data_IF_886172581570
#
_entry.id   IF_886172581570
#
_cell.length_a   1.000
_cell.length_b   1.000
_cell.length_c   1.000
_cell.angle_alpha   90.00
_cell.angle_beta   90.00
_cell.angle_gamma   90.00
#
_symmetry.space_group_name_H-M   'P 1'
#
loop_
_entity.id
_entity.type
_entity.pdbx_description
1 polymer ?
#
# COMPACT_ATOMS: atom_id res chain seq x y z
N UNK A 1 26.79 32.50 -16.08
CA UNK A 1 25.26 32.20 -16.39
C UNK A 1 25.16 31.25 -15.36
N UNK A 2 24.40 31.56 -14.45
CA UNK A 2 24.31 30.48 -13.29
C UNK A 2 23.04 29.91 -13.39
N UNK A 3 23.90 28.51 -13.37
CA UNK A 3 22.65 27.29 -13.98
C UNK A 3 22.02 26.78 -12.85
N UNK A 4 20.94 27.59 -11.78
CA UNK A 4 20.09 27.00 -11.31
C UNK A 4 19.11 25.71 -11.27
N UNK A 5 20.32 24.71 -11.07
CA UNK A 5 19.49 23.91 -11.66
C UNK A 5 17.80 23.71 -10.76
N UNK A 6 16.87 23.24 -12.18
CA UNK A 6 15.84 23.61 -12.41
C UNK A 6 15.10 22.41 -11.06
N UNK A 7 13.97 22.65 -10.41
CA UNK A 7 13.58 22.07 -9.68
C UNK A 7 12.44 21.50 -10.17
N UNK A 8 12.31 19.97 -10.34
CA UNK A 8 11.39 19.03 -10.79
C UNK A 8 10.65 19.10 -9.46
N UNK A 9 9.05 19.54 -9.84
CA UNK A 9 7.90 19.58 -8.86
C UNK A 9 7.29 17.92 -9.20
N UNK A 10 6.82 17.42 -7.87
CA UNK A 10 6.44 16.06 -8.10
C UNK A 10 4.53 16.29 -7.31
N UNK A 11 3.61 16.01 -7.79
CA UNK A 11 2.03 16.25 -6.95
C UNK A 11 1.91 14.52 -6.96
N UNK A 12 1.71 14.28 -5.29
CA UNK A 12 1.13 12.93 -5.31
C UNK A 12 -0.43 13.28 -5.08
N UNK A 13 -0.92 12.37 -5.59
CA UNK A 13 -2.57 11.89 -5.39
C UNK A 13 -2.56 10.68 -4.71
N UNK A 14 -3.68 10.02 -3.98
CA UNK A 14 -4.22 9.02 -3.95
C UNK A 14 -4.25 8.37 -2.83
N UNK A 15 -2.69 8.98 -2.02
CA UNK A 15 -2.55 8.30 -0.42
C UNK A 15 -3.56 9.38 0.31
N UNK A 16 -4.52 8.80 1.30
CA UNK A 16 -5.02 9.35 2.38
C UNK A 16 -4.41 10.79 3.28
N UNK A 17 -2.96 10.51 3.22
CA UNK A 17 -2.11 11.15 4.26
C UNK A 17 -0.74 10.91 3.84
N UNK A 18 -0.22 11.63 4.50
CA UNK A 18 1.64 11.12 4.87
C UNK A 18 2.04 10.52 6.37
N UNK A 19 2.18 8.98 6.07
CA UNK A 19 2.82 8.38 6.71
C UNK A 19 1.55 7.84 8.02
N UNK A 20 0.24 8.00 7.79
CA UNK A 20 -0.22 7.27 8.39
C UNK A 20 -0.62 5.39 7.74
N UNK A 21 -1.45 4.83 8.54
CA UNK A 21 -1.26 3.51 8.36
C UNK A 21 -2.01 2.55 6.57
N UNK A 22 -1.05 2.50 5.64
CA UNK A 22 -1.56 2.10 4.58
C UNK A 22 -0.53 2.41 3.80
N UNK A 23 -0.62 1.22 2.77
CA UNK A 23 0.27 0.96 1.24
C UNK A 23 0.99 2.46 1.11
N UNK A 24 -0.03 3.10 0.46
CA UNK A 24 0.34 4.49 -0.55
C UNK A 24 0.67 5.65 0.62
N UNK A 25 0.20 5.63 1.68
CA UNK A 25 1.06 6.50 2.99
C UNK A 25 2.10 6.13 3.39
N UNK A 26 2.63 5.09 3.77
CA UNK A 26 3.94 4.71 4.45
C UNK A 26 4.74 4.92 2.38
N UNK A 27 4.17 4.89 1.64
CA UNK A 27 5.40 4.54 0.31
C UNK A 27 5.70 6.23 0.30
N UNK A 28 4.50 7.38 0.25
CA UNK A 28 4.73 8.42 0.40
C UNK A 28 5.42 9.25 1.65
N UNK A 29 5.68 8.43 2.36
CA UNK A 29 6.23 9.03 3.97
C UNK A 29 7.99 8.41 3.13
N UNK A 30 7.98 7.65 3.12
CA UNK A 30 8.95 6.85 2.89
C UNK A 30 9.88 7.32 1.37
N UNK A 31 9.09 8.22 0.50
CA UNK A 31 9.48 8.37 -0.67
C UNK A 31 10.12 9.81 -0.02
N UNK A 32 9.20 10.76 0.48
CA UNK A 32 9.58 12.30 0.82
C UNK A 32 10.55 12.20 2.04
N UNK A 33 10.58 11.37 2.91
CA UNK A 33 11.76 11.11 4.22
C UNK A 33 12.84 10.74 3.41
N UNK A 34 12.92 10.20 1.94
CA UNK A 34 14.16 9.86 1.42
C UNK A 34 14.69 11.21 0.54
N UNK A 35 13.67 11.49 0.35
CA UNK A 35 14.26 12.82 -0.44
C UNK A 35 14.35 14.31 -0.06
N UNK A 36 14.24 14.47 1.63
CA UNK A 36 13.98 15.53 2.45
C UNK A 36 15.31 16.46 2.24
N UNK A 37 16.37 16.26 1.95
CA UNK A 37 18.00 16.69 1.89
C UNK A 37 17.80 17.16 0.30
N UNK A 38 16.72 16.52 -0.56
CA UNK A 38 17.15 16.98 -2.23
C UNK A 38 16.94 18.51 -2.40
N UNK A 39 17.57 19.00 -2.68
CA UNK A 39 17.02 20.85 -3.51
C UNK A 39 16.73 20.23 -4.95
N UNK A 40 17.22 19.80 -5.39
CA UNK A 40 16.60 19.61 -7.05
C UNK A 40 14.96 19.11 -6.98
N UNK A 41 14.49 18.77 -6.26
CA UNK A 41 12.94 17.71 -6.02
C UNK A 41 12.31 18.60 -4.99
N UNK A 42 10.59 19.23 -5.32
CA UNK A 42 9.69 19.38 -4.10
C UNK A 42 8.67 18.46 -4.63
N UNK A 43 8.34 18.17 -3.62
CA UNK A 43 6.97 17.65 -3.37
C UNK A 43 5.86 17.94 -2.79
N UNK A 44 4.81 18.20 -3.24
CA UNK A 44 2.92 18.48 -3.11
C UNK A 44 2.43 17.27 -3.22
N UNK A 45 2.02 17.20 -1.92
CA UNK A 45 1.48 15.68 -1.21
C UNK A 45 -0.70 16.19 -0.77
N UNK A 46 -1.07 15.48 -2.00
CA UNK A 46 -2.76 16.01 -1.19
C UNK A 46 -2.88 14.81 0.03
N UNK A 47 -3.32 15.56 1.02
CA UNK A 47 -4.03 14.68 2.01
C UNK A 47 -5.58 14.86 2.48
N UNK A 48 -6.00 13.81 2.87
CA UNK A 48 -7.53 14.25 3.60
C UNK A 48 -7.73 14.89 4.85
N UNK A 49 -8.49 15.93 4.89
CA UNK A 49 -8.61 16.41 6.00
C UNK A 49 -9.66 16.34 7.29
N UNK A 50 -10.39 15.01 6.46
CA UNK A 50 -11.13 14.17 7.91
C UNK A 50 -11.49 13.06 7.30
N UNK A 51 -12.23 12.16 8.03
CA UNK A 51 -12.58 10.72 7.80
C UNK A 51 -11.51 9.94 8.13
N UNK A 52 -11.73 8.60 7.65
CA UNK A 52 -10.94 7.34 8.03
C UNK A 52 -9.90 7.57 7.34
N UNK A 53 -8.37 7.81 8.06
CA UNK A 53 -7.06 7.75 7.51
C UNK A 53 -6.65 9.12 7.12
N UNK A 54 -7.56 9.87 7.60
CA UNK A 54 -6.79 11.78 7.53
C UNK A 54 -5.52 11.53 7.91
N UNK A 55 -5.20 13.17 7.64
CA UNK A 55 -3.69 13.48 7.75
C UNK A 55 -4.00 14.28 9.32
N UNK A 56 -3.22 13.87 10.42
CA UNK A 56 -2.97 14.39 11.86
C UNK A 56 -1.94 14.76 11.79
N UNK A 57 -1.40 16.01 11.88
CA UNK A 57 0.27 16.45 11.80
C UNK A 57 0.71 16.43 12.73
N UNK A 58 -0.04 16.61 13.76
CA UNK A 58 0.39 16.70 15.45
C UNK A 58 1.06 15.32 15.39
N UNK A 59 1.10 14.02 15.06
CA UNK A 59 1.38 12.88 15.57
C UNK A 59 3.33 12.92 14.99
N UNK A 60 3.65 14.07 14.29
CA UNK A 60 5.18 13.59 13.11
C UNK A 60 5.64 15.01 13.93
N UNK A 61 6.90 14.61 13.87
CA UNK A 61 8.25 15.57 14.49
C UNK A 61 8.36 16.15 12.85
N UNK A 62 9.02 17.51 13.11
CA UNK A 62 9.19 18.28 12.21
C UNK A 62 8.19 19.00 11.06
N UNK A 63 7.20 18.75 11.71
CA UNK A 63 6.45 19.73 10.73
C UNK A 63 6.47 21.43 10.98
N UNK A 64 6.41 21.72 9.69
CA UNK A 64 5.92 23.16 9.71
C UNK A 64 4.43 23.44 9.31
N UNK A 65 3.67 24.22 10.29
CA UNK A 65 2.41 24.48 9.99
C UNK A 65 2.66 25.62 9.24
N UNK A 66 1.81 25.34 8.10
CA UNK A 66 1.25 26.86 7.32
C UNK A 66 0.04 27.94 7.30
N UNK A 67 -0.98 27.20 7.45
CA UNK A 67 -2.18 27.53 7.50
C UNK A 67 -3.02 26.00 7.95
N UNK A 68 -4.40 26.25 8.30
CA UNK A 68 -5.14 25.26 8.72
C UNK A 68 -5.31 24.18 7.74
N UNK A 69 -4.90 24.33 6.34
CA UNK A 69 -5.41 23.34 5.23
C UNK A 69 -3.81 23.27 4.86
N UNK A 70 -2.80 23.75 5.09
CA UNK A 70 -1.25 23.44 4.38
C UNK A 70 -0.60 23.39 5.40
N UNK A 71 0.67 22.36 5.15
CA UNK A 71 1.65 22.57 6.17
C UNK A 71 2.80 21.45 5.30
N UNK A 72 3.86 21.71 6.11
CA UNK A 72 5.42 20.98 5.43
C UNK A 72 6.07 19.60 6.05
N UNK A 73 6.17 18.86 5.24
CA UNK A 73 6.98 18.10 5.94
C UNK A 73 8.07 17.14 5.12
N UNK A 74 9.21 16.99 5.54
CA UNK A 74 10.12 16.46 4.79
C UNK A 74 10.43 16.72 3.68
N UNK A 75 10.42 18.61 3.55
CA UNK A 75 10.32 19.56 2.41
C UNK A 75 9.38 19.06 1.35
N UNK A 76 8.42 18.85 1.89
CA UNK A 76 6.93 18.30 0.95
C UNK A 76 6.10 18.88 1.22
N UNK A 77 5.37 20.35 0.22
CA UNK A 77 4.26 20.76 0.78
C UNK A 77 3.16 20.26 0.57
N UNK A 78 2.36 19.96 1.50
CA UNK A 78 1.13 19.10 1.71
C UNK A 78 -0.23 19.91 2.05
N UNK A 79 -1.09 19.61 1.24
CA UNK A 79 -2.15 20.15 1.35
C UNK A 79 -3.51 19.48 1.39
N UNK A 80 -4.67 19.97 2.25
CA UNK A 80 -6.01 18.93 3.31
C UNK A 80 -6.85 19.10 2.10
N UNK A 81 -7.87 18.08 2.12
CA UNK A 81 -8.81 18.06 1.14
C UNK A 81 -9.71 17.52 2.38
N UNK A 82 -11.03 18.50 2.48
CA UNK A 82 -12.21 18.34 3.04
C UNK A 82 -12.99 17.22 1.94
N UNK A 83 -13.37 16.11 3.02
CA UNK A 83 -14.32 14.48 2.11
C UNK A 83 -16.06 14.81 2.63
N UNK A 84 -16.63 15.25 2.04
CA UNK A 84 -17.97 15.28 2.59
C UNK A 84 -18.67 13.43 2.37
N UNK A 85 -19.29 13.62 3.28
CA UNK A 85 -19.73 11.90 3.96
C UNK A 85 -20.78 11.34 2.89
N UNK A 86 -20.06 10.91 1.86
CA UNK A 86 -21.30 10.23 0.44
C UNK A 86 -20.54 8.71 0.31
N UNK A 87 -20.70 8.40 1.81
CA UNK A 87 -20.09 6.34 1.22
C UNK A 87 -19.08 6.35 0.64
N UNK A 88 -19.18 4.99 -0.12
CA UNK A 88 -17.73 5.12 -1.20
C UNK A 88 -16.96 5.68 -1.91
N UNK A 89 -18.30 6.56 -2.64
CA UNK A 89 -17.52 7.53 -3.76
C UNK A 89 -16.47 8.12 -3.16
N UNK A 90 -16.44 8.79 -1.93
CA UNK A 90 -15.71 9.45 -1.19
C UNK A 90 -14.39 9.28 -1.68
N UNK A 91 -13.96 8.37 -2.19
CA UNK A 91 -12.81 7.69 -2.62
C UNK A 91 -12.03 8.42 -4.24
N UNK A 92 -13.58 8.30 -4.97
CA UNK A 92 -13.29 9.12 -6.34
C UNK A 92 -13.06 10.81 -6.34
N UNK A 93 -14.38 11.34 -4.95
CA UNK A 93 -14.49 12.59 -5.24
C UNK A 93 -12.85 13.65 -4.27
N UNK A 94 -12.40 12.36 -3.44
CA UNK A 94 -11.26 12.79 -2.83
C UNK A 94 -9.74 13.27 -4.22
N UNK A 95 -9.54 12.07 -4.68
CA UNK A 95 -8.94 12.10 -6.36
C UNK A 95 -9.18 13.62 -7.01
N UNK A 96 -10.37 13.60 -7.27
CA UNK A 96 -10.96 14.64 -8.09
C UNK A 96 -10.53 16.14 -7.22
N UNK A 97 -10.94 16.24 -6.83
CA UNK A 97 -10.46 17.75 -5.54
C UNK A 97 -9.16 17.55 -5.55
N UNK A 98 -8.49 16.45 -5.22
CA UNK A 98 -7.18 17.01 -5.00
C UNK A 98 -6.24 17.35 -6.73
N UNK A 99 -6.87 16.60 -7.20
CA UNK A 99 -6.25 17.03 -9.01
C UNK A 99 -6.62 18.61 -9.30
N UNK A 100 -7.77 19.03 -8.91
CA UNK A 100 -8.64 19.92 -9.04
C UNK A 100 -7.26 20.85 -8.58
N UNK A 101 -7.36 20.56 -7.18
CA UNK A 101 -6.38 21.63 -6.47
C UNK A 101 -4.98 21.54 -6.99
N UNK A 102 -4.09 20.67 -7.42
CA UNK A 102 -2.71 20.64 -8.02
C UNK A 102 -2.90 21.17 -9.23
N UNK A 103 -3.84 21.20 -10.07
CA UNK A 103 -4.22 22.06 -11.37
C UNK A 103 -3.93 23.81 -10.88
N UNK A 104 -4.63 24.12 -10.21
CA UNK A 104 -4.95 25.28 -9.12
C UNK A 104 -3.72 25.81 -8.69
N UNK A 105 -2.75 25.13 -7.66
CA UNK A 105 -1.27 25.42 -7.43
C UNK A 105 -0.34 25.75 -8.40
N UNK A 106 -0.68 24.49 -9.23
CA UNK A 106 0.79 24.73 -10.64
C UNK A 106 0.45 25.79 -11.15
N UNK A 107 -0.65 26.35 -11.80
CA UNK A 107 -1.11 27.72 -12.57
C UNK A 107 -1.03 28.87 -12.15
N UNK A 108 -1.58 29.00 -10.22
CA UNK A 108 -1.22 30.08 -9.43
C UNK A 108 0.37 30.71 -9.26
N UNK A 109 1.39 29.09 -8.94
CA UNK A 109 2.68 29.50 -8.93
C UNK A 109 3.49 29.01 -10.47
N UNK A 110 2.98 29.15 -11.53
CA UNK A 110 3.48 29.27 -12.84
C UNK A 110 4.62 27.89 -12.58
N UNK A 111 4.12 27.02 -11.87
CA UNK A 111 5.10 25.50 -11.77
C UNK A 111 5.95 24.65 -13.38
N UNK A 112 7.17 25.08 -13.93
CA UNK A 112 7.52 24.26 -14.86
C UNK A 112 7.39 22.60 -14.94
N UNK A 113 7.34 22.52 -15.84
CA UNK A 113 7.20 20.94 -16.23
C UNK A 113 7.04 19.94 -14.65
N UNK A 114 5.88 20.17 -14.36
CA UNK A 114 4.99 19.63 -12.94
C UNK A 114 5.07 17.90 -13.59
N UNK A 115 5.33 16.96 -12.62
CA UNK A 115 4.70 15.53 -12.96
C UNK A 115 3.73 15.37 -11.85
N UNK A 116 2.71 15.29 -12.51
CA UNK A 116 1.54 14.56 -11.15
C UNK A 116 1.46 13.08 -11.35
N UNK A 117 1.94 12.48 -9.93
CA UNK A 117 1.52 10.91 -10.00
C UNK A 117 0.48 10.56 -9.01
N UNK A 118 -0.59 10.25 -9.89
CA UNK A 118 -1.45 8.83 -9.46
C UNK A 118 -1.39 8.09 -8.99
N UNK A 119 -1.89 7.40 -8.08
CA UNK A 119 -1.56 6.34 -7.20
C UNK A 119 -3.30 5.87 -7.21
N UNK A 120 -3.37 4.59 -7.91
CA UNK A 120 -4.85 3.73 -8.11
C UNK A 120 -5.56 3.95 -8.79
N UNK A 121 -6.08 3.00 -9.46
CA UNK A 121 -6.89 3.54 -11.06
C UNK A 121 -8.90 4.33 -10.92
N UNK A 122 -8.64 5.27 -10.03
CA UNK A 122 -9.92 5.35 -8.79
C UNK A 122 -10.70 6.27 -9.99
N UNK A 123 -9.89 7.34 -10.86
CA UNK A 123 -10.82 8.42 -11.58
C UNK A 123 -11.37 8.12 -13.24
N UNK A 124 -11.55 6.78 -13.82
CA UNK A 124 -11.25 7.05 -15.16
C UNK A 124 -11.96 8.07 -15.80
N UNK A 125 -13.89 7.73 -15.43
CA UNK A 125 -14.08 8.56 -15.94
C UNK A 125 -13.57 10.18 -16.19
N UNK A 126 -13.76 10.60 -15.48
CA UNK A 126 -12.10 12.01 -15.10
C UNK A 126 -11.04 12.10 -15.66
N UNK A 127 -10.47 11.03 -16.11
CA UNK A 127 -8.94 11.17 -16.40
C UNK A 127 -8.40 11.88 -17.35
N UNK A 128 -9.49 11.72 -18.50
CA UNK A 128 -9.33 12.72 -19.93
C UNK A 128 -9.75 14.18 -19.77
N UNK A 129 -9.94 14.42 -18.61
CA UNK A 129 -10.14 16.41 -18.18
C UNK A 129 -8.85 16.67 -17.53
N UNK A 130 -8.27 16.05 -16.82
CA UNK A 130 -7.48 16.45 -15.90
C UNK A 130 -6.32 16.30 -16.61
N UNK A 131 -6.03 14.97 -17.10
CA UNK A 131 -5.10 15.11 -18.24
C UNK A 131 -4.36 15.84 -19.81
N UNK A 132 -5.47 16.34 -19.60
CA UNK A 132 -5.50 17.09 -20.78
C UNK A 132 -5.13 18.85 -19.95
N UNK A 133 -5.79 18.98 -18.73
CA UNK A 133 -5.32 20.24 -18.12
C UNK A 133 -3.64 20.55 -17.47
N UNK A 134 -3.52 19.04 -17.29
CA UNK A 134 -2.35 18.99 -16.70
C UNK A 134 -1.24 19.03 -18.16
N UNK A 135 -1.49 18.64 -18.75
CA UNK A 135 -0.49 19.28 -20.13
C UNK A 135 -0.40 20.18 -20.85
N UNK A 136 -1.70 20.68 -20.76
CA UNK A 136 -1.94 22.43 -21.03
C UNK A 136 -0.74 23.27 -20.03
N UNK A 137 -0.35 22.84 -19.46
CA UNK A 137 0.20 23.49 -17.93
C UNK A 137 1.91 22.82 -17.86
N UNK A 138 1.94 22.46 -19.12
CA UNK A 138 3.16 21.85 -19.44
C UNK A 138 3.86 20.53 -18.60
N UNK A 139 2.73 19.91 -17.56
CA UNK A 139 3.11 19.11 -17.15
C UNK A 139 2.90 17.58 -17.67
N UNK A 140 3.21 16.09 -16.79
CA UNK A 140 3.21 14.74 -17.24
C UNK A 140 2.25 14.31 -16.58
N UNK A 141 1.68 13.26 -16.68
CA UNK A 141 1.02 12.32 -15.78
C UNK A 141 1.64 11.25 -15.26
N UNK A 142 1.99 10.89 -14.22
CA UNK A 142 2.48 9.34 -13.87
C UNK A 142 1.12 8.89 -13.41
N UNK A 143 1.13 7.38 -13.37
CA UNK A 143 0.33 5.99 -13.14
C UNK A 143 0.72 5.45 -12.55
N UNK A 144 0.51 4.93 -11.23
CA UNK A 144 0.84 3.82 -10.34
C UNK A 144 -1.14 2.94 -10.11
N UNK A 145 -1.15 2.17 -11.42
CA UNK A 145 -2.43 1.24 -11.36
C UNK A 145 -3.37 0.70 -10.05
N UNK A 146 -2.16 0.07 -9.51
CA UNK A 146 -1.95 -1.21 -8.02
C UNK A 146 -2.23 -2.04 -8.49
N UNK A 147 -3.34 -2.66 -9.59
CA UNK A 147 -3.27 -3.86 -10.36
C UNK A 147 -4.46 -4.43 -9.79
N UNK A 148 -5.24 -5.05 -10.54
CA UNK A 148 -6.57 -5.99 -10.21
C UNK A 148 -7.23 -5.68 -9.49
N UNK A 149 -7.18 -4.61 -8.94
CA UNK A 149 -8.43 -3.84 -7.77
C UNK A 149 -9.79 -4.35 -8.53
N UNK A 150 -10.25 -4.48 -9.72
CA UNK A 150 -11.64 -4.92 -10.30
C UNK A 150 -11.86 -6.77 -9.92
N UNK A 151 -10.95 -7.10 -9.55
CA UNK A 151 -11.22 -8.88 -9.17
C UNK A 151 -10.88 -8.83 -7.65
N UNK A 152 -10.91 -8.33 -6.98
CA UNK A 152 -11.58 -8.03 -5.30
C UNK A 152 -12.61 -8.64 -5.29
N UNK A 153 -12.77 -9.72 -4.52
CA UNK A 153 -13.96 -10.47 -4.43
C UNK A 153 -14.94 -9.42 -3.33
N UNK A 154 -14.35 -8.58 -2.47
CA UNK A 154 -15.53 -7.50 -2.22
C UNK A 154 -15.92 -6.68 -2.85
N UNK A 155 -15.99 -6.68 -3.97
CA UNK A 155 -16.48 -5.10 -5.00
C UNK A 155 -17.68 -6.49 -5.59
N UNK A 156 -18.92 -5.80 -5.47
CA UNK A 156 -20.24 -6.11 -6.26
C UNK A 156 -19.61 -6.16 -7.54
N UNK A 157 -20.41 -6.88 -8.88
CA UNK A 157 -20.38 -6.89 -9.86
C UNK A 157 -20.21 -5.46 -10.80
N UNK A 158 -21.21 -4.71 -10.54
CA UNK A 158 -21.17 -3.67 -10.88
C UNK A 158 -20.16 -2.28 -10.47
N UNK A 159 -19.36 -2.08 -9.09
CA UNK A 159 -18.40 -1.88 -8.96
C UNK A 159 -17.05 -2.32 -9.72
N UNK A 160 -16.87 -3.58 -9.75
CA UNK A 160 -15.72 -4.43 -10.60
C UNK A 160 -15.78 -4.03 -11.68
N UNK A 161 -16.85 -4.03 -12.44
CA UNK A 161 -16.95 -3.34 -13.95
C UNK A 161 -16.18 -1.86 -13.77
N UNK A 162 -16.90 -1.32 -12.85
CA UNK A 162 -16.63 -0.10 -12.91
C UNK A 162 -14.70 0.09 -12.28
N UNK A 163 -14.32 -0.45 -12.04
CA UNK A 163 -12.84 -0.37 -11.97
C UNK A 163 -12.40 -0.94 -12.97
N UNK A 164 -12.73 -1.55 -13.82
CA UNK A 164 -12.11 -2.12 -14.85
C UNK A 164 -11.78 -0.87 -16.25
N UNK A 165 -13.12 -0.45 -16.28
CA UNK A 165 -13.40 0.68 -17.18
C UNK A 165 -12.43 1.80 -16.53
N UNK A 166 -12.38 2.20 -15.09
CA UNK A 166 -11.51 3.22 -15.06
C UNK A 166 -9.92 2.93 -14.85
N UNK A 167 -10.09 1.73 -14.93
CA UNK A 167 -8.40 1.14 -14.71
C UNK A 167 -7.78 1.49 -16.45
N UNK A 168 -8.36 1.12 -17.51
CA UNK A 168 -8.17 1.11 -19.16
C UNK A 168 -8.22 3.17 -19.51
N UNK A 169 -9.26 3.52 -18.65
CA UNK A 169 -9.36 5.14 -19.23
C UNK A 169 -8.03 5.91 -18.27
N UNK A 170 -7.83 5.49 -17.23
CA UNK A 170 -6.23 6.21 -16.83
C UNK A 170 -5.16 5.45 -17.29
N UNK A 171 -5.11 4.04 -17.88
CA UNK A 171 -3.46 3.87 -18.44
C UNK A 171 -3.41 4.36 -19.87
N UNK A 172 -5.16 4.55 -20.21
CA UNK A 172 -4.77 4.62 -21.98
C UNK A 172 -4.50 6.23 -22.01
N UNK A 173 -4.62 7.14 -21.21
CA UNK A 173 -4.28 8.54 -21.14
C UNK A 173 -3.09 9.30 -20.39
N UNK A 174 -2.74 7.80 -19.49
CA UNK A 174 -1.11 8.43 -19.01
C UNK A 174 -0.27 8.58 -19.37
N UNK A 175 0.89 9.37 -19.13
CA UNK A 175 2.24 8.95 -20.20
C UNK A 175 3.34 8.07 -19.56
N UNK A 176 3.30 7.81 -18.16
CA UNK A 176 3.98 6.75 -18.12
C UNK A 176 2.92 6.13 -16.48
N UNK A 177 3.00 4.42 -17.27
CA UNK A 177 2.39 3.55 -15.50
C UNK A 177 3.85 3.24 -15.09
N UNK A 178 3.55 3.29 -14.15
CA UNK A 178 4.54 3.10 -13.19
C UNK A 178 4.11 1.79 -11.91
N UNK A 179 4.60 0.39 -12.49
CA UNK A 179 3.74 -0.63 -11.77
C UNK A 179 4.71 -0.76 -10.56
N UNK A 180 4.41 -1.73 -9.50
CA UNK A 180 4.79 -1.88 -8.29
C UNK A 180 5.69 -3.06 -8.34
N UNK A 181 5.27 -4.19 -9.44
CA UNK A 181 6.17 -4.99 -9.56
C UNK A 181 6.35 -5.60 -11.74
N UNK A 182 7.15 -6.06 -11.67
CA UNK A 182 7.03 -6.58 -13.35
C UNK A 182 5.67 -7.67 -13.80
N UNK A 183 5.39 -8.33 -12.55
CA UNK A 183 3.99 -8.92 -12.97
C UNK A 183 2.43 -8.07 -13.43
N UNK A 184 2.92 -6.89 -12.75
CA UNK A 184 2.05 -5.58 -12.79
C UNK A 184 2.10 -5.11 -14.36
N UNK A 185 3.35 -4.95 -14.56
CA UNK A 185 3.61 -4.02 -15.65
C UNK A 185 3.39 -4.80 -16.93
N UNK A 186 3.77 -6.50 -16.81
CA UNK A 186 3.24 -7.87 -17.64
C UNK A 186 1.58 -7.46 -18.01
N UNK A 187 1.00 -7.38 -16.64
CA UNK A 187 -0.37 -7.06 -17.08
C UNK A 187 -1.15 -6.06 -17.39
N UNK A 188 -0.32 -5.03 -17.13
CA UNK A 188 -0.61 -3.86 -18.07
C UNK A 188 -0.49 -4.11 -19.31
N UNK A 189 0.45 -4.87 -20.22
CA UNK A 189 0.73 -5.14 -21.82
C UNK A 189 -0.58 -6.11 -21.98
N UNK A 190 -0.42 -6.55 -21.29
CA UNK A 190 -1.61 -8.26 -21.76
C UNK A 190 -3.10 -7.66 -21.75
N UNK A 191 -3.35 -6.67 -20.96
CA UNK A 191 -4.20 -6.08 -21.16
C UNK A 191 -4.55 -4.97 -22.15
N UNK A 192 -3.55 -4.11 -22.35
CA UNK A 192 -3.92 -2.93 -22.95
C UNK A 192 -2.96 -2.83 -24.12
N UNK A 193 -2.13 -3.29 -24.63
CA UNK A 193 -1.41 -2.91 -25.62
C UNK A 193 -2.52 -2.85 -26.97
N UNK A 194 -2.26 -2.29 -27.60
CA UNK A 194 -3.33 -1.64 -28.55
C UNK A 194 -4.21 -0.89 -28.45
N UNK A 195 -4.53 -0.65 -27.10
CA UNK A 195 -5.88 0.30 -26.81
C UNK A 195 -5.42 1.64 -26.37
N UNK A 196 -4.42 1.83 -26.50
CA UNK A 196 -3.52 3.26 -25.99
C UNK A 196 -4.00 4.06 -26.96
N UNK A 197 -3.95 5.71 -26.88
CA UNK A 197 -4.20 6.55 -27.99
C UNK A 197 -3.81 6.52 -28.98
N UNK A 198 -4.61 5.97 -30.82
CA UNK A 198 -4.12 5.82 -31.94
C UNK A 198 -3.91 4.25 -31.85
N UNK A 199 -4.22 3.50 -31.47
CA UNK A 199 -3.96 2.02 -31.41
C UNK A 199 -2.66 1.77 -30.66
N UNK A 200 -2.02 2.63 -29.67
CA UNK A 200 -0.26 3.20 -28.95
C UNK A 200 -0.53 2.05 -27.72
N UNK A 201 0.81 1.41 -27.86
CA UNK A 201 1.09 0.88 -26.43
C UNK A 201 1.00 1.89 -24.96
N UNK A 202 0.56 1.10 -24.15
CA UNK A 202 0.91 2.34 -22.67
C UNK A 202 2.34 1.92 -22.63
N UNK A 203 3.00 3.29 -22.23
CA UNK A 203 4.48 3.09 -21.30
C UNK A 203 4.21 2.69 -19.97
N UNK A 204 5.33 1.89 -20.15
CA UNK A 204 5.23 1.39 -18.19
C UNK A 204 6.77 1.36 -18.24
N UNK A 205 6.85 0.83 -16.97
CA UNK A 205 8.19 1.05 -16.48
C UNK A 205 7.58 0.74 -14.24
N UNK A 206 8.67 -0.71 -14.17
CA UNK A 206 8.66 -0.87 -12.79
C UNK A 206 9.49 -0.55 -11.93
N UNK A 207 8.95 -0.14 -10.60
CA UNK A 207 9.78 0.34 -9.80
C UNK A 207 9.16 -0.31 -8.24
N UNK A 208 9.56 -1.12 -8.08
CA UNK A 208 9.01 -2.06 -6.67
C UNK A 208 9.59 -0.94 -5.23
N UNK A 209 8.48 -1.30 -4.32
CA UNK A 209 8.60 -0.72 -3.21
C UNK A 209 9.75 -1.18 -2.37
N UNK A 210 10.40 -0.50 -2.08
CA UNK A 210 11.79 -1.32 -1.10
C UNK A 210 11.00 -1.60 0.36
N UNK A 211 12.05 -2.19 0.95
CA UNK A 211 12.04 -3.20 2.22
C UNK A 211 12.62 -2.16 3.20
N UNK A 212 12.80 -1.80 4.55
CA UNK A 212 13.52 -1.74 5.51
C UNK A 212 13.75 -2.80 5.94
N UNK A 213 15.16 -2.75 5.79
CA UNK A 213 16.13 -3.73 6.40
C UNK A 213 17.08 -3.66 7.67
N UNK A 214 16.75 -2.51 8.09
CA UNK A 214 17.28 -2.03 9.35
C UNK A 214 16.88 -2.71 10.64
N UNK A 215 17.86 -3.62 11.36
CA UNK A 215 17.30 -4.04 12.45
C UNK A 215 16.65 -3.08 13.16
N UNK A 216 16.19 -4.01 14.23
CA UNK A 216 15.49 -3.41 15.54
C UNK A 216 16.53 -2.88 16.59
N UNK A 217 16.34 -0.98 16.93
CA UNK A 217 17.15 -0.72 17.89
C UNK A 217 17.07 -1.39 19.72
N UNK A 218 15.61 -2.04 19.35
CA UNK A 218 15.46 -2.79 20.87
C UNK A 218 16.50 -3.98 21.23
N UNK A 219 16.89 -3.75 22.55
CA UNK A 219 17.46 -5.13 22.78
C UNK A 219 16.53 -6.34 23.06
N UNK A 220 17.36 -7.53 23.22
CA UNK A 220 16.05 -8.36 23.71
C UNK A 220 16.34 -8.49 24.73
N UNK A 221 16.19 -7.73 25.98
CA UNK A 221 15.76 -7.74 27.58
C UNK A 221 14.79 -6.31 27.57
N UNK A 222 14.45 -5.50 26.12
CA UNK A 222 13.77 -4.20 26.15
C UNK A 222 12.79 -4.82 27.23
N UNK A 223 12.49 -3.38 27.81
CA UNK A 223 10.98 -3.88 28.98
C UNK A 223 9.66 -4.17 27.82
N UNK A 224 9.47 -2.95 26.62
CA UNK A 224 8.40 -3.24 25.84
C UNK A 224 8.36 -4.76 25.35
N UNK A 225 9.42 -5.27 24.79
CA UNK A 225 9.58 -6.48 24.74
C UNK A 225 8.90 -7.93 24.88
N UNK A 226 9.65 -7.64 26.55
CA UNK A 226 9.90 -8.76 27.52
C UNK A 226 8.51 -8.50 27.96
N UNK A 227 7.58 -7.45 28.29
CA UNK A 227 6.52 -7.34 28.34
C UNK A 227 5.04 -7.93 27.26
N UNK A 228 5.38 -8.02 26.15
CA UNK A 228 4.68 -8.27 24.86
C UNK A 228 4.82 -9.95 25.07
N UNK A 229 5.79 -10.19 24.81
CA UNK A 229 6.10 -11.99 25.06
C UNK A 229 5.16 -12.30 26.06
N UNK A 230 5.29 -11.51 27.55
CA UNK A 230 5.11 -12.06 28.66
C UNK A 230 3.07 -12.37 28.63
N UNK A 231 2.23 -11.01 28.30
CA UNK A 231 0.85 -10.65 27.72
C UNK A 231 0.57 -11.08 26.62
N UNK A 232 1.46 -11.88 25.74
CA UNK A 232 1.32 -12.49 24.63
C UNK A 232 0.89 -14.21 24.79
N UNK A 233 1.77 -14.94 25.70
CA UNK A 233 2.36 -16.24 25.95
C UNK A 233 3.43 -16.63 25.00
N UNK A 234 4.19 -15.61 24.83
CA UNK A 234 5.16 -16.44 23.37
C UNK A 234 6.20 -16.52 23.61
N UNK A 235 7.30 -17.00 22.76
CA UNK A 235 8.82 -17.25 23.58
C UNK A 235 9.92 -17.05 21.96
N UNK A 236 10.57 -16.32 22.22
CA UNK A 236 11.81 -16.08 21.08
C UNK A 236 11.87 -17.07 20.48
N UNK A 237 12.12 -17.15 19.20
CA UNK A 237 12.00 -18.33 18.43
C UNK A 237 11.65 -19.41 18.90
N UNK A 238 10.14 -19.14 19.34
CA UNK A 238 9.19 -20.02 19.60
C UNK A 238 8.32 -20.01 18.75
N UNK A 239 8.22 -19.30 17.56
CA UNK A 239 6.42 -19.30 16.94
C UNK A 239 6.61 -18.62 16.00
N UNK A 240 5.70 -18.94 14.97
CA UNK A 240 5.61 -18.95 13.71
C UNK A 240 5.03 -17.53 13.51
N UNK A 241 5.48 -16.31 12.88
CA UNK A 241 4.88 -15.26 12.66
C UNK A 241 4.04 -15.19 11.18
N UNK A 242 2.95 -14.37 11.36
CA UNK A 242 1.97 -14.13 10.46
C UNK A 242 1.58 -12.16 10.71
N UNK A 243 2.51 -11.59 9.80
CA UNK A 243 1.41 -10.30 9.89
C UNK A 243 0.98 -9.83 8.94
N UNK A 244 -0.52 -9.81 8.84
CA UNK A 244 -1.35 -8.56 7.57
C UNK A 244 -2.86 -8.55 8.08
N UNK A 245 -3.68 -8.06 6.69
CA UNK A 245 -4.84 -7.93 7.48
C UNK A 245 -5.39 -8.99 7.25
N UNK A 246 -6.68 -8.92 8.51
CA UNK A 246 -7.39 -10.44 8.69
C UNK A 246 -8.50 -10.27 7.42
N UNK A 247 -8.04 -10.96 6.22
CA UNK A 247 -9.25 -10.83 5.30
C UNK A 247 -9.07 -12.09 4.62
N UNK A 248 -9.81 -12.90 3.84
CA UNK A 248 -9.69 -13.88 3.28
C UNK A 248 -8.83 -13.84 2.16
N UNK A 249 -8.37 -12.63 1.49
CA UNK A 249 -7.32 -12.86 0.29
C UNK A 249 -5.88 -13.14 1.25
N UNK A 250 -5.98 -12.80 2.21
CA UNK A 250 -4.84 -13.05 2.42
C UNK A 250 -4.41 -14.54 2.93
N UNK A 251 -5.35 -15.71 2.74
CA UNK A 251 -5.22 -17.01 2.97
C UNK A 251 -5.01 -17.63 4.38
N UNK A 252 -5.48 -16.67 5.52
CA UNK A 252 -5.87 -16.99 6.65
C UNK A 252 -5.96 -18.67 6.90
N UNK A 253 -7.35 -18.63 6.47
CA UNK A 253 -7.83 -20.12 6.54
C UNK A 253 -7.54 -21.35 6.39
N UNK A 254 -6.23 -21.06 5.05
CA UNK A 254 -5.20 -22.01 4.52
C UNK A 254 -4.69 -22.40 5.75
N UNK A 255 -3.62 -21.53 6.30
CA UNK A 255 -2.78 -21.28 6.65
C UNK A 255 -2.88 -21.62 8.27
N UNK A 256 -3.80 -21.51 9.10
CA UNK A 256 -4.46 -21.77 9.69
C UNK A 256 -4.62 -23.51 10.11
N UNK A 257 -5.42 -23.62 8.96
CA UNK A 257 -5.99 -25.15 8.51
C UNK A 257 -4.32 -26.45 8.57
N UNK A 258 -3.18 -25.98 8.03
CA UNK A 258 -2.24 -26.00 7.37
C UNK A 258 -1.27 -26.84 8.99
N UNK A 259 -1.52 -25.24 9.39
CA UNK A 259 -0.58 -25.30 10.59
C UNK A 259 -1.33 -26.48 11.94
N UNK A 260 -2.61 -26.38 12.05
CA UNK A 260 -2.74 -27.55 13.54
C UNK A 260 -3.44 -28.94 12.73
N UNK A 261 -2.50 -29.04 11.27
CA UNK A 261 -2.34 -30.38 10.99
C UNK A 261 -0.94 -30.61 11.24
N UNK A 262 0.34 -29.74 11.54
CA UNK A 262 1.38 -29.73 11.92
C UNK A 262 1.38 -30.81 13.05
N UNK A 263 2.70 -31.33 13.26
CA UNK A 263 3.13 -31.76 14.80
C UNK A 263 3.93 -30.87 15.55
N UNK A 264 4.42 -29.04 14.89
CA UNK A 264 5.19 -28.31 15.27
C UNK A 264 4.62 -28.09 17.02
N UNK A 265 6.00 -27.84 17.58
CA UNK A 265 5.23 -27.39 19.24
C UNK A 265 5.88 -25.96 19.48
N UNK A 266 5.96 -25.18 18.52
CA UNK A 266 5.90 -23.96 18.52
C UNK A 266 4.85 -22.77 18.14
N UNK A 267 4.61 -22.01 18.63
CA UNK A 267 3.35 -21.14 18.54
C UNK A 267 2.79 -20.33 17.05
N UNK A 268 1.73 -20.38 16.69
CA UNK A 268 1.70 -19.39 15.30
C UNK A 268 1.00 -18.48 16.02
N UNK A 269 1.53 -17.26 15.74
CA UNK A 269 1.15 -16.11 16.57
C UNK A 269 0.68 -15.39 15.32
N UNK A 270 -0.61 -14.28 15.38
CA UNK A 270 -1.45 -13.85 14.12
C UNK A 270 -1.30 -12.65 14.51
N UNK A 271 -0.67 -11.84 14.08
CA UNK A 271 -0.46 -9.78 14.27
C UNK A 271 -1.58 -9.72 13.69
N UNK A 272 -2.97 -9.20 13.46
CA UNK A 272 -4.00 -8.36 12.94
C UNK A 272 -4.74 -7.88 13.23
N UNK A 273 -5.39 -7.14 12.78
CA UNK A 273 -6.67 -6.67 13.21
C UNK A 273 -7.84 -7.44 13.09
N UNK A 274 -8.41 -8.32 14.28
CA UNK A 274 -9.59 -9.17 14.10
C UNK A 274 -10.75 -8.42 13.57
N UNK A 275 -11.50 -8.98 12.77
CA UNK A 275 -12.81 -8.98 12.07
C UNK A 275 -13.59 -10.17 12.92
N UNK A 276 -14.50 -9.42 13.33
CA UNK A 276 -15.29 -10.83 14.04
C UNK A 276 -16.03 -11.72 13.00
N UNK A 277 -16.29 -11.06 12.27
CA UNK A 277 -17.52 -11.91 11.24
C UNK A 277 -16.39 -12.93 10.74
N UNK A 278 -15.38 -12.88 10.09
CA UNK A 278 -14.69 -13.82 9.10
C UNK A 278 -14.08 -14.23 10.54
N UNK A 279 -13.49 -14.07 11.50
CA UNK A 279 -13.03 -14.61 12.81
C UNK A 279 -14.04 -15.86 13.11
N UNK A 280 -15.11 -15.90 13.21
CA UNK A 280 -16.30 -16.92 13.47
C UNK A 280 -16.71 -18.02 12.65
N UNK A 281 -16.22 -17.22 11.27
CA UNK A 281 -16.78 -17.79 9.89
C UNK A 281 -15.73 -18.75 9.98
N UNK A 282 -14.20 -18.72 10.37
CA UNK A 282 -13.17 -19.51 10.52
C UNK A 282 -13.32 -20.65 11.47
N UNK A 283 -13.18 -20.28 12.81
CA UNK A 283 -13.93 -21.00 13.93
C UNK A 283 -14.52 -21.99 13.97
N UNK A 284 -15.68 -21.59 12.86
CA UNK A 284 -16.91 -22.49 12.38
C UNK A 284 -16.54 -23.78 11.78
N UNK A 285 -15.77 -23.51 11.14
CA UNK A 285 -15.04 -24.09 9.84
C UNK A 285 -14.15 -24.91 10.45
N UNK A 286 -13.05 -23.95 11.11
CA UNK A 286 -11.67 -25.13 11.14
C UNK A 286 -11.63 -26.29 13.06
N UNK A 287 -12.48 -24.76 14.34
CA UNK A 287 -12.48 -25.01 15.49
C UNK A 287 -11.09 -24.99 15.70
N UNK A 288 -10.29 -23.85 15.44
CA UNK A 288 -9.16 -23.32 15.63
C UNK A 288 -8.98 -23.09 17.26
N UNK A 289 -10.00 -22.69 17.94
CA UNK A 289 -9.50 -22.06 19.21
C UNK A 289 -9.35 -23.65 20.33
N UNK A 290 -9.31 -24.26 19.49
CA UNK A 290 -9.00 -25.89 20.35
C UNK A 290 -7.53 -26.35 20.32
N UNK A 291 -7.18 -25.38 19.51
CA UNK A 291 -5.32 -25.68 19.39
C UNK A 291 -4.85 -24.60 20.08
N UNK A 292 -4.45 -24.56 21.14
CA UNK A 292 -3.61 -23.90 22.35
C UNK A 292 -2.46 -22.80 21.49
N UNK A 293 -1.61 -23.31 20.58
CA UNK A 293 -0.59 -22.86 19.43
C UNK A 293 -1.05 -22.10 18.87
N UNK A 294 -1.97 -21.43 18.16
CA UNK A 294 -2.81 -20.88 17.80
C UNK A 294 -3.25 -19.27 18.46
N UNK A 295 -2.66 -18.27 18.14
CA UNK A 295 -2.76 -17.10 18.91
C UNK A 295 -2.88 -15.75 18.40
N UNK A 296 -3.72 -15.17 18.21
CA UNK A 296 -4.40 -14.22 17.58
C UNK A 296 -3.84 -12.74 18.74
N UNK A 297 -2.48 -12.69 18.88
CA UNK A 297 -1.80 -11.30 19.31
C UNK A 297 -2.21 -9.98 19.54
N UNK A 298 -3.26 -9.94 18.36
CA UNK A 298 -3.85 -8.01 18.16
C UNK A 298 -2.75 -7.31 17.09
N UNK A 299 -2.80 -5.96 17.32
CA UNK A 299 -1.90 -5.43 16.53
C UNK A 299 -0.82 -4.95 16.90
N UNK A 300 0.64 -4.54 16.27
CA UNK A 300 1.40 -3.94 17.03
C UNK A 300 2.12 -2.64 15.55
N UNK A 301 1.48 -1.27 16.18
CA UNK A 301 2.00 -0.36 15.63
C UNK A 301 3.45 0.27 15.82
N UNK A 302 3.73 -0.20 16.89
CA UNK A 302 5.44 0.11 17.30
C UNK A 302 6.05 -0.60 16.98
N UNK A 303 7.22 0.60 15.21
CA UNK A 303 7.95 -0.42 14.16
C UNK A 303 9.42 -0.96 14.68
N UNK A 304 9.51 -0.59 15.96
CA UNK A 304 10.64 -1.03 16.56
C UNK A 304 10.26 -2.21 17.07
N UNK A 305 9.13 -2.47 17.86
CA UNK A 305 8.59 -3.48 18.22
C UNK A 305 8.45 -4.74 17.30
N UNK A 306 7.68 -3.99 16.34
CA UNK A 306 7.50 -5.17 15.19
C UNK A 306 8.47 -5.64 14.35
N UNK A 307 9.56 -4.92 14.27
CA UNK A 307 11.03 -5.29 13.99
C UNK A 307 11.50 -6.54 14.64
N UNK A 308 11.41 -6.03 16.03
CA UNK A 308 11.70 -7.09 16.87
C UNK A 308 11.59 -8.44 16.91
N UNK A 309 9.88 -8.39 16.82
CA UNK A 309 9.15 -9.37 17.04
C UNK A 309 9.32 -10.18 15.61
N UNK A 310 9.63 -9.29 14.66
CA UNK A 310 9.78 -10.69 13.61
C UNK A 310 11.63 -11.21 13.20
N UNK A 311 12.28 -10.43 13.88
CA UNK A 311 13.89 -10.71 13.98
C UNK A 311 13.88 -12.09 15.08
N UNK A 312 12.41 -11.94 16.06
CA UNK A 312 12.80 -13.03 17.14
C UNK A 312 11.86 -14.48 16.78
N UNK A 313 10.80 -14.06 15.35
CA UNK A 313 10.74 -15.05 14.82
C UNK A 313 11.41 -16.71 14.80
N UNK A 314 10.63 -17.90 14.88
CA UNK A 314 11.58 -19.04 14.25
C UNK A 314 11.28 -18.54 12.60
N UNK A 315 9.91 -18.56 11.66
CA UNK A 315 9.59 -18.36 10.56
C UNK A 315 8.53 -17.39 10.13
N UNK A 316 8.64 -16.39 9.23
CA UNK A 316 7.51 -15.52 9.04
C UNK A 316 6.72 -16.29 7.88
N UNK A 317 5.80 -16.85 8.07
CA UNK A 317 4.31 -17.06 6.80
C UNK A 317 3.47 -15.40 6.12
N UNK A 318 3.47 -15.63 5.06
CA UNK A 318 2.59 -14.87 4.32
C UNK A 318 1.93 -15.38 2.82
N UNK A 319 0.65 -16.09 3.07
CA UNK A 319 -0.22 -15.85 2.45
C UNK A 319 -0.51 -15.06 1.55
N UNK A 320 -1.06 -15.43 -0.05
CA UNK A 320 -1.58 -14.66 -0.45
C UNK A 320 -2.36 -15.24 -1.80
N UNK A 321 -3.61 -14.77 -2.24
CA UNK A 321 -4.74 -15.47 -3.12
C UNK A 321 -4.60 -15.02 -4.48
N UNK A 322 -4.50 -15.62 -5.26
CA UNK A 322 -5.12 -14.96 -6.71
C UNK A 322 -5.92 -15.61 -7.63
N UNK A 323 -6.96 -14.87 -7.77
CA UNK A 323 -7.84 -15.42 -8.57
C UNK A 323 -6.84 -15.20 -10.21
N UNK A 324 -6.83 -16.51 -10.78
CA UNK A 324 -6.63 -16.70 -12.09
C UNK A 324 -8.09 -17.02 -13.37
N UNK A 325 -7.92 -16.40 -14.51
CA UNK A 325 -9.08 -16.74 -15.27
C UNK A 325 -9.32 -17.69 -15.36
N UNK A 326 -10.33 -18.58 -15.06
CA UNK A 326 -10.37 -19.95 -15.26
C UNK A 326 -10.25 -20.66 -14.10
N UNK A 327 -11.11 -21.20 -13.33
CA UNK A 327 -11.70 -22.03 -12.06
C UNK A 327 -10.35 -22.13 -11.48
N UNK A 328 -9.07 -21.85 -11.37
CA UNK A 328 -8.12 -22.28 -10.40
C UNK A 328 -7.74 -20.79 -9.84
N UNK A 329 -7.79 -20.68 -8.58
CA UNK A 329 -7.33 -20.55 -7.06
C UNK A 329 -5.65 -20.78 -7.35
N UNK A 330 -4.44 -20.03 -7.38
CA UNK A 330 -3.21 -19.96 -7.22
C UNK A 330 -3.20 -19.71 -5.55
N UNK A 331 -3.09 -20.27 -4.63
CA UNK A 331 -2.01 -19.63 -3.48
C UNK A 331 -0.70 -19.81 -3.39
N UNK A 332 -0.56 -18.56 -2.76
CA UNK A 332 1.08 -18.70 -2.76
C UNK A 332 1.74 -18.24 -1.51
N UNK A 333 1.94 -18.99 -0.60
CA UNK A 333 3.14 -19.16 0.55
C UNK A 333 4.56 -19.23 0.66
N UNK A 334 4.62 -17.67 1.17
CA UNK A 334 6.09 -17.88 1.60
C UNK A 334 6.50 -17.94 2.32
N UNK A 335 6.98 -18.91 3.07
CA UNK A 335 8.28 -19.16 4.61
C UNK A 335 9.22 -18.66 4.28
N UNK A 336 9.82 -17.67 5.23
CA UNK A 336 11.35 -17.34 5.34
C UNK A 336 11.50 -17.84 7.02
N UNK A 337 12.76 -18.35 6.67
CA UNK A 337 13.41 -19.48 7.71
C UNK A 337 13.95 -18.04 9.10
N UNK A 338 14.44 -16.65 8.68
CA UNK A 338 14.57 -15.73 9.42
C UNK A 338 14.11 -14.89 8.24
N UNK A 339 13.44 -13.35 9.23
CA UNK A 339 13.35 -12.06 8.46
C UNK A 339 14.53 -11.92 7.60
N UNK A 340 14.28 -11.73 5.99
CA UNK A 340 15.67 -11.51 5.07
C UNK A 340 16.45 -10.47 5.42
N UNK A 341 17.74 -10.87 6.26
CA UNK A 341 18.63 -10.19 5.63
C UNK A 341 19.83 -10.02 4.83
N UNK A 342 19.23 -10.93 4.22
CA UNK A 342 19.62 -11.79 2.67
C UNK A 342 18.50 -12.60 1.80
N UNK A 343 18.69 -12.33 0.87
CA UNK A 343 17.68 -12.83 -0.69
C UNK A 343 17.61 -14.44 -0.44
N UNK A 344 17.05 -15.14 0.11
CA UNK A 344 16.83 -16.81 0.53
C UNK A 344 15.14 -16.57 0.07
N UNK A 345 14.90 -16.43 -1.09
CA UNK A 345 13.30 -16.85 -1.41
C UNK A 345 13.08 -18.29 -1.45
N UNK A 346 12.45 -18.71 -0.61
CA UNK A 346 12.05 -20.03 -0.81
C UNK A 346 10.42 -20.27 -1.22
N UNK A 347 9.85 -20.02 -2.51
CA UNK A 347 8.64 -19.83 -3.19
C UNK A 347 8.07 -21.58 -2.65
N UNK A 348 7.49 -22.19 -2.27
CA UNK A 348 6.57 -23.11 -2.23
C UNK A 348 5.32 -23.38 -3.00
N UNK A 349 5.25 -23.24 -4.00
CA UNK A 349 3.79 -23.19 -4.82
C UNK A 349 3.12 -24.82 -4.65
N UNK A 350 1.88 -24.91 -3.82
CA UNK A 350 1.37 -26.05 -4.20
C UNK A 350 0.27 -25.70 -5.41
N UNK A 351 0.45 -26.79 -6.13
CA UNK A 351 -0.49 -26.73 -7.62
C UNK A 351 -1.58 -27.79 -6.97
N UNK A 352 -2.77 -27.62 -7.06
CA UNK A 352 -3.64 -29.05 -6.60
C UNK A 352 -3.96 -29.55 -7.61
N UNK A 353 -3.70 -31.05 -6.12
CA UNK A 353 -4.24 -32.65 -7.18
C UNK A 353 -5.65 -32.15 -6.86
#
# INVERSE_FOLDING_TARGET
>A
MDSRKEVQHVYLVGAKSLGAYGGYETFVYKLTEYHQNKENIKYHVACKANGDGCMDENKFEGVTKINDHEFELHNAHCFKINIPQIGPAQAIYYDVAALKACCEHIRKNHIPHPIVYIMACRIGPFAGHFYKEIHKLGGKVYLNPDGHEWMRAKWSAPIRKYWKISEQMMVKYCDLAICDSVNIEKYIHECYDGKGIKGRNPKTTFIAYGADLTLSKLADDDEKLVSWYKEKGLTKKNYYLVVGRFVPENSFEVMIREFMKSNSQKDFALITNVNDKFLNELEEKLHFKSDDRIKFVGTVYDQELLKKIRENAYAYFHGQEEERKGSSIRRTFFVFPHYPTQKTNISISYSKI
#
